data_IF_039905962252
#
_entry.id   IF_039905962252
#
_cell.length_a   1.000
_cell.length_b   1.000
_cell.length_c   1.000
_cell.angle_alpha   90.00
_cell.angle_beta   90.00
_cell.angle_gamma   90.00
#
_symmetry.space_group_name_H-M   'P 1'
#
loop_
_entity.id
_entity.type
_entity.pdbx_description
1 polymer ?
#
# COMPACT_ATOMS: atom_id res chain seq x y z
N UNK A 1 -19.12 -4.30 -26.04
CA UNK A 1 -18.00 -4.07 -25.34
C UNK A 1 -17.85 -4.85 -24.19
N UNK A 2 -17.07 -5.85 -23.65
CA UNK A 2 -17.08 -6.00 -21.99
C UNK A 2 -16.38 -5.07 -21.34
N UNK A 3 -17.03 -4.41 -20.38
CA UNK A 3 -16.39 -3.70 -19.27
C UNK A 3 -14.75 -4.63 -18.84
N UNK A 4 -13.70 -3.75 -18.95
CA UNK A 4 -12.49 -4.58 -18.07
C UNK A 4 -13.02 -4.87 -16.46
N UNK A 5 -12.46 -6.14 -15.96
CA UNK A 5 -13.08 -6.33 -14.89
C UNK A 5 -12.38 -5.90 -13.84
N UNK A 6 -12.92 -5.23 -12.17
CA UNK A 6 -12.62 -4.41 -11.65
C UNK A 6 -10.73 -5.16 -11.30
N UNK A 7 -10.22 -3.89 -10.92
CA UNK A 7 -8.93 -3.64 -10.98
C UNK A 7 -8.90 -4.18 -9.22
N UNK A 8 -8.04 -5.24 -9.18
CA UNK A 8 -7.43 -5.65 -7.71
C UNK A 8 -7.36 -5.12 -6.60
N UNK A 9 -7.79 -5.08 -5.44
CA UNK A 9 -7.76 -3.53 -4.49
C UNK A 9 -5.89 -3.77 -4.19
N UNK A 10 -5.51 -5.02 -4.10
CA UNK A 10 -3.66 -4.51 -4.06
C UNK A 10 -3.66 -3.31 -5.18
N UNK A 11 -3.93 -3.56 -6.90
CA UNK A 11 -3.72 -2.54 -7.22
C UNK A 11 -4.27 -0.91 -7.38
N UNK A 12 -5.01 -1.39 -6.51
CA UNK A 12 -6.02 0.29 -6.06
C UNK A 12 -4.79 0.79 -5.17
N UNK A 13 -4.43 -0.25 -4.02
CA UNK A 13 -3.83 0.33 -2.95
C UNK A 13 -2.43 0.24 -3.61
N UNK A 14 -1.78 -0.21 -4.06
CA UNK A 14 -0.32 0.27 -4.62
C UNK A 14 -0.19 1.84 -5.21
N UNK A 15 -1.83 1.94 -6.39
CA UNK A 15 -1.45 3.07 -6.59
C UNK A 15 -1.78 4.33 -6.25
N UNK A 16 -2.57 4.39 -5.01
CA UNK A 16 -2.96 5.37 -3.71
C UNK A 16 -1.38 5.73 -3.31
N UNK A 17 -0.47 4.51 -2.65
CA UNK A 17 0.71 4.54 -1.61
C UNK A 17 1.03 5.24 -3.14
N UNK A 18 1.30 4.80 -4.36
CA UNK A 18 2.57 5.55 -4.81
C UNK A 18 1.97 7.00 -5.43
N UNK A 19 0.88 7.61 -5.52
CA UNK A 19 0.76 8.96 -5.29
C UNK A 19 0.91 9.68 -4.40
N UNK A 20 1.26 9.45 -3.16
CA UNK A 20 1.03 9.91 -1.91
C UNK A 20 2.31 9.75 -1.72
N UNK A 21 2.73 9.03 -1.58
CA UNK A 21 4.25 8.41 -1.28
C UNK A 21 4.18 7.83 0.06
N UNK A 22 4.05 8.14 1.08
CA UNK A 22 3.67 7.43 2.76
C UNK A 22 2.29 7.86 3.18
N UNK A 23 2.08 6.86 4.13
CA UNK A 23 0.34 7.03 4.29
C UNK A 23 -0.24 6.13 5.81
N UNK A 24 -1.35 6.39 6.59
CA UNK A 24 -1.34 5.53 7.48
C UNK A 24 -2.28 4.58 7.12
N UNK A 25 -3.16 3.67 7.96
CA UNK A 25 -3.74 2.51 7.20
C UNK A 25 -5.18 3.58 7.63
N UNK A 26 -5.16 4.53 8.15
CA UNK A 26 -6.65 5.17 8.38
C UNK A 26 -7.02 5.99 7.39
N UNK A 27 -5.84 6.15 6.72
CA UNK A 27 -5.89 7.44 6.06
C UNK A 27 -6.30 6.91 4.44
N UNK A 28 -5.56 5.68 4.57
CA UNK A 28 -5.82 4.99 3.18
C UNK A 28 -7.25 4.02 3.49
N UNK A 29 -7.91 3.82 4.02
CA UNK A 29 -9.04 3.60 4.37
C UNK A 29 -9.97 4.63 4.20
N UNK A 30 -9.77 5.95 4.43
CA UNK A 30 -10.62 6.93 4.17
C UNK A 30 -10.47 7.20 2.62
N UNK A 31 -9.06 7.36 1.83
CA UNK A 31 -8.92 7.32 0.57
C UNK A 31 -9.66 6.40 0.18
N UNK A 32 -10.10 5.12 0.32
CA UNK A 32 -10.19 4.32 -0.74
C UNK A 32 -12.33 4.30 -0.58
N UNK A 33 -12.69 4.64 0.71
CA UNK A 33 -13.91 4.80 1.14
C UNK A 33 -14.20 6.38 0.07
N UNK A 34 -12.79 7.32 -0.39
CA UNK A 34 -13.47 8.56 -0.98
C UNK A 34 -13.87 7.85 -2.72
N UNK A 35 -13.39 6.73 -2.90
CA UNK A 35 -13.40 6.26 -4.54
C UNK A 35 -14.56 5.64 -4.58
N UNK A 36 -15.37 5.48 -3.49
CA UNK A 36 -16.55 4.60 -3.75
C UNK A 36 -16.24 3.30 -3.15
N UNK A 37 -15.27 2.54 -3.13
CA UNK A 37 -15.10 1.28 -2.77
C UNK A 37 -15.97 0.47 -1.47
N UNK A 38 -16.65 -0.19 -1.89
CA UNK A 38 -17.13 -1.06 -1.00
C UNK A 38 -15.79 -1.98 -0.25
N UNK A 39 -14.96 -1.61 0.66
CA UNK A 39 -14.02 -2.30 1.11
C UNK A 39 -14.09 -2.48 3.03
N UNK A 40 -14.00 -3.58 3.62
CA UNK A 40 -13.80 -4.02 4.44
C UNK A 40 -12.69 -3.19 5.36
N UNK A 41 -12.15 -2.79 6.50
CA UNK A 41 -11.15 -2.73 7.16
C UNK A 41 -10.06 -4.24 7.23
N UNK A 42 -10.86 -5.44 7.16
CA UNK A 42 -10.28 -6.85 7.28
C UNK A 42 -9.91 -6.80 5.74
N UNK A 43 -10.49 -6.86 4.91
CA UNK A 43 -10.16 -6.73 3.24
C UNK A 43 -8.95 -6.10 3.03
N UNK A 44 -9.40 -4.51 3.20
CA UNK A 44 -7.61 -3.56 3.39
C UNK A 44 -6.22 -4.51 4.24
N UNK A 45 -6.68 -4.56 5.46
CA UNK A 45 -5.46 -5.11 6.11
C UNK A 45 -4.99 -6.73 5.26
N UNK A 46 -5.96 -7.17 4.78
CA UNK A 46 -5.36 -8.79 4.07
C UNK A 46 -4.93 -8.28 3.12
N UNK A 47 -5.57 -7.13 2.16
CA UNK A 47 -4.46 -6.60 1.05
C UNK A 47 -3.13 -6.55 1.60
N UNK A 48 -3.00 -5.79 2.20
CA UNK A 48 -1.64 -4.94 3.03
C UNK A 48 -0.81 -6.27 3.42
N UNK A 49 -1.21 -6.74 3.85
CA UNK A 49 -0.67 -8.29 4.74
C UNK A 49 0.11 -9.26 3.14
N UNK A 50 -0.51 -9.12 2.68
CA UNK A 50 -0.75 -10.09 1.05
C UNK A 50 1.05 -9.06 0.63
N UNK A 51 0.72 -7.97 -0.13
CA UNK A 51 1.80 -6.05 -0.62
C UNK A 51 2.99 -6.72 0.29
N UNK A 52 2.97 -6.79 1.71
CA UNK A 52 4.01 -6.90 2.76
C UNK A 52 4.92 -8.16 2.22
N UNK A 53 4.21 -9.04 2.58
CA UNK A 53 4.83 -10.47 1.95
C UNK A 53 5.43 -10.76 1.06
N UNK A 54 4.73 -9.95 0.13
CA UNK A 54 5.04 -9.81 -1.50
C UNK A 54 6.71 -8.71 -1.44
N UNK A 55 6.66 -8.33 -0.51
CA UNK A 55 7.74 -6.87 -0.77
C UNK A 55 7.24 -5.53 -1.15
N UNK A 56 6.19 -5.56 -1.95
CA UNK A 56 5.50 -4.50 -2.41
C UNK A 56 5.70 -3.27 -1.92
N UNK A 57 5.18 -3.42 -0.39
CA UNK A 57 5.14 -2.16 0.64
C UNK A 57 6.00 -3.11 2.35
N UNK A 58 6.22 -1.71 2.91
CA UNK A 58 6.25 -1.85 4.21
C UNK A 58 5.70 -0.60 4.89
N UNK A 59 5.19 -1.74 6.38
CA UNK A 59 4.43 -1.13 7.16
C UNK A 59 5.51 -1.09 8.46
N UNK A 60 5.61 0.54 8.96
CA UNK A 60 6.34 0.48 9.82
C UNK A 60 5.71 1.01 11.24
N UNK A 61 5.73 0.83 12.03
CA UNK A 61 5.14 1.28 13.29
C UNK A 61 6.01 2.54 14.00
N UNK A 62 5.47 3.98 13.89
CA UNK A 62 5.60 5.18 14.44
C UNK A 62 5.16 6.50 13.13
N UNK A 63 4.00 6.64 13.03
CA UNK A 63 3.35 7.87 13.34
C UNK A 63 2.82 8.18 14.74
N UNK A 64 3.20 10.38 14.49
CA UNK A 64 3.20 10.44 16.21
C UNK A 64 1.69 9.84 17.12
N UNK A 65 1.01 9.47 16.13
CA UNK A 65 -0.46 9.06 17.06
C UNK A 65 -0.45 7.29 16.95
N UNK A 66 0.15 6.44 17.25
CA UNK A 66 0.21 5.21 17.27
C UNK A 66 -0.35 4.10 16.46
N UNK A 67 -0.71 4.79 14.94
CA UNK A 67 -0.82 4.16 14.08
C UNK A 67 0.29 3.58 13.09
N UNK A 68 0.21 2.67 12.41
CA UNK A 68 1.30 1.97 11.20
C UNK A 68 1.33 2.91 9.79
N UNK A 69 2.24 3.06 9.60
CA UNK A 69 2.59 3.91 8.21
C UNK A 69 2.93 2.69 7.29
N UNK A 70 2.12 3.22 6.11
CA UNK A 70 2.70 2.23 4.61
C UNK A 70 3.36 3.27 3.63
N UNK A 71 4.34 2.82 3.14
CA UNK A 71 5.00 3.02 2.22
C UNK A 71 5.54 2.13 1.02
N UNK A 72 5.62 2.41 -0.37
CA UNK A 72 6.27 1.53 -1.11
C UNK A 72 7.28 1.06 -0.54
N UNK A 73 7.78 -0.55 -0.69
CA UNK A 73 9.21 -0.99 -0.63
C UNK A 73 10.00 -0.09 -1.74
N UNK A 74 10.99 -0.12 -1.47
CA UNK A 74 11.93 0.89 -2.21
C UNK A 74 12.74 -0.21 -2.65
N UNK A 75 12.93 -0.40 -4.09
CA UNK A 75 13.56 -1.72 -4.87
C UNK A 75 15.15 -1.24 -4.22
N UNK A 76 15.50 -2.91 -3.63
CA UNK A 76 16.94 -3.11 -3.38
C UNK A 76 17.60 -2.47 -4.39
N UNK A 77 18.37 -1.28 -4.52
CA UNK A 77 19.39 -0.78 -4.98
C UNK A 77 20.55 -2.22 -5.07
N UNK A 78 20.66 -2.94 -6.13
CA UNK A 78 22.15 -3.68 -5.90
C UNK A 78 22.80 -2.77 -5.91
N UNK A 79 23.37 -2.71 -4.98
CA UNK A 79 25.11 -2.11 -4.84
C UNK A 79 25.97 -3.20 -4.84
N UNK A 80 26.82 -3.28 -5.85
CA UNK A 80 27.58 -4.03 -5.50
C UNK A 80 28.98 -3.94 -4.43
N UNK A 81 29.36 -4.97 -4.08
CA UNK A 81 30.27 -4.87 -3.07
C UNK A 81 31.37 -3.98 -3.27
N UNK A 82 31.66 -3.35 -4.87
CA UNK A 82 32.62 -3.19 -5.38
C UNK A 82 32.67 -1.42 -5.24
N UNK A 83 31.45 -0.85 -4.61
CA UNK A 83 31.34 0.62 -4.57
C UNK A 83 31.55 1.27 -3.41
N UNK A 84 32.57 1.44 -2.70
CA UNK A 84 32.45 2.52 -1.26
C UNK A 84 33.50 3.35 -1.87
#
# INVERSE_FOLDING_TARGET
MSRPPPLPLTHIIYQEIRRRGSMTERELFESLRAMHLDVTISEMEKALMKMEIAGLIRVTGRGGRGGFVIELAQARRYLPPDEE
#
